data_IF_627791633243
#
_entry.id   IF_627791633243
#
_cell.length_a   1.000
_cell.length_b   1.000
_cell.length_c   1.000
_cell.angle_alpha   90.00
_cell.angle_beta   90.00
_cell.angle_gamma   90.00
#
_symmetry.space_group_name_H-M   'P 1'
#
loop_
_entity.id
_entity.type
_entity.pdbx_description
1 polymer ?
#
# COMPACT_ATOMS: atom_id res chain seq x y z
N UNK A 1 -10.43 8.17 4.88
CA UNK A 1 -11.23 6.91 5.28
C UNK A 1 -12.24 6.95 6.02
N UNK A 2 -11.89 7.97 7.24
CA UNK A 2 -12.89 8.15 8.09
C UNK A 2 -14.08 8.96 7.36
N UNK A 3 -13.95 10.25 7.16
CA UNK A 3 -14.74 10.86 6.42
C UNK A 3 -15.28 10.40 5.48
N UNK A 4 -14.60 8.97 4.78
CA UNK A 4 -15.65 8.57 3.78
C UNK A 4 -16.89 7.21 4.68
N UNK A 5 -16.28 6.86 5.77
CA UNK A 5 -16.69 5.76 6.81
C UNK A 5 -18.19 7.01 7.03
N UNK A 6 -17.95 8.34 7.32
CA UNK A 6 -18.85 8.56 8.73
C UNK A 6 -19.64 9.41 8.12
N UNK A 7 -19.10 10.22 6.60
CA UNK A 7 -20.65 11.03 6.08
C UNK A 7 -21.03 10.66 4.69
N UNK A 8 -22.16 10.58 4.35
CA UNK A 8 -23.10 10.03 3.71
C UNK A 8 -22.60 10.34 2.00
N UNK A 9 -22.25 10.20 1.01
CA UNK A 9 -21.69 11.06 -0.45
C UNK A 9 -20.49 11.84 -0.09
N UNK A 10 -19.63 11.59 1.42
CA UNK A 10 -18.65 12.77 0.95
C UNK A 10 -17.47 13.00 -0.08
N UNK A 11 -17.48 13.72 -0.37
CA UNK A 11 -16.65 13.90 -1.85
C UNK A 11 -15.60 15.29 -1.41
N UNK A 12 -14.03 14.88 -1.78
CA UNK A 12 -13.11 15.41 -1.48
C UNK A 12 -12.91 16.93 -2.01
N UNK A 13 -13.05 17.99 -1.69
CA UNK A 13 -12.97 19.55 -2.03
C UNK A 13 -11.55 19.30 -3.25
N UNK A 14 -11.28 20.56 -3.60
CA UNK A 14 -10.68 20.97 -4.71
C UNK A 14 -9.30 21.19 -3.96
N UNK A 15 -9.49 21.88 -2.84
CA UNK A 15 -8.38 22.00 -1.53
C UNK A 15 -7.88 21.03 -0.78
N UNK A 16 -8.77 20.03 -0.96
CA UNK A 16 -7.57 18.44 -0.44
C UNK A 16 -6.96 18.26 -1.53
N UNK A 17 -7.80 18.17 -2.61
CA UNK A 17 -7.06 17.39 -3.86
C UNK A 17 -5.39 18.51 -3.96
N UNK A 18 -5.29 19.94 -4.21
CA UNK A 18 -4.39 20.38 -3.91
C UNK A 18 -3.29 19.94 -2.70
N UNK A 19 -3.53 20.29 -1.60
CA UNK A 19 -2.83 19.95 -0.39
C UNK A 19 -2.17 18.32 -0.20
N UNK A 20 -3.14 17.48 -0.89
CA UNK A 20 -2.38 16.02 -1.60
C UNK A 20 -1.56 16.11 -2.57
N UNK A 21 -1.49 17.04 -3.41
CA UNK A 21 -0.58 17.35 -4.45
C UNK A 21 0.44 17.91 -3.75
N UNK A 22 0.54 18.67 -3.14
CA UNK A 22 1.54 19.48 -2.57
C UNK A 22 2.44 18.38 -1.36
N UNK A 23 1.81 18.02 -0.65
CA UNK A 23 2.41 17.17 0.07
C UNK A 23 2.82 16.08 -0.69
N UNK A 24 2.63 15.24 -1.74
CA UNK A 24 2.89 14.56 -3.27
C UNK A 24 4.47 15.28 -3.16
N UNK A 25 4.73 16.21 -3.65
CA UNK A 25 6.08 16.93 -4.11
C UNK A 25 6.78 17.18 -3.35
N UNK A 26 6.33 17.84 -2.21
CA UNK A 26 7.59 18.36 -0.90
C UNK A 26 7.73 17.15 0.40
N UNK A 27 6.15 16.46 0.57
CA UNK A 27 7.01 15.97 2.01
C UNK A 27 8.12 14.50 1.38
N UNK A 28 8.27 14.30 2.44
CA UNK A 28 9.87 13.52 2.92
C UNK A 28 9.33 11.76 1.96
N UNK A 29 10.04 11.52 1.52
CA UNK A 29 10.01 10.53 0.58
C UNK A 29 10.60 9.32 1.27
N UNK A 30 11.85 9.56 2.20
CA UNK A 30 12.77 8.09 2.49
C UNK A 30 13.54 7.50 1.14
N UNK A 31 13.36 6.19 1.87
CA UNK A 31 14.36 5.51 0.57
C UNK A 31 13.37 5.27 -0.68
N UNK A 32 13.89 5.94 -1.60
CA UNK A 32 13.37 5.49 -3.18
C UNK A 32 13.74 4.55 -3.93
N UNK A 33 13.51 3.61 -4.71
CA UNK A 33 14.01 2.41 -4.81
C UNK A 33 13.25 2.16 -6.63
N UNK A 34 13.50 2.55 -7.60
CA UNK A 34 13.43 1.85 -8.78
C UNK A 34 13.65 0.39 -9.42
N UNK A 35 12.81 -0.28 -9.74
CA UNK A 35 12.69 -1.81 -10.69
C UNK A 35 11.99 -1.81 -11.85
N UNK A 36 12.97 -2.33 -12.80
CA UNK A 36 12.18 -2.73 -13.66
C UNK A 36 11.68 -3.99 -14.03
N UNK A 37 10.61 -4.68 -14.36
CA UNK A 37 9.81 -5.69 -14.57
C UNK A 37 10.28 -6.37 -15.75
N UNK A 38 10.25 -7.76 -15.98
CA UNK A 38 10.52 -8.19 -17.66
C UNK A 38 8.83 -7.74 -18.48
N UNK A 39 9.86 -7.57 -19.65
CA UNK A 39 9.39 -7.53 -21.06
C UNK A 39 7.83 -8.24 -21.09
N UNK A 40 6.76 -7.72 -21.16
CA UNK A 40 5.45 -8.73 -20.82
C UNK A 40 5.02 -9.19 -22.52
N UNK A 41 5.32 -8.88 -23.35
CA UNK A 41 5.51 -8.87 -24.91
C UNK A 41 5.01 -10.56 -25.22
N UNK A 42 5.62 -11.32 -24.98
CA UNK A 42 6.13 -12.81 -24.84
C UNK A 42 4.73 -13.88 -24.22
N UNK A 43 4.01 -12.61 -23.43
CA UNK A 43 3.19 -13.41 -22.18
C UNK A 43 1.90 -13.08 -22.65
N UNK A 44 1.94 -11.91 -23.01
CA UNK A 44 0.54 -11.11 -23.45
C UNK A 44 0.12 -11.50 -25.32
N UNK A 45 1.41 -11.58 -25.88
CA UNK A 45 0.93 -12.65 -26.99
C UNK A 45 0.63 -14.21 -27.08
N UNK A 46 0.55 -14.90 -26.00
CA UNK A 46 -0.14 -15.90 -25.68
C UNK A 46 -1.78 -15.88 -25.10
N UNK A 47 -1.58 -14.62 -24.84
CA UNK A 47 -3.36 -14.65 -24.00
C UNK A 47 -3.90 -14.61 -25.17
N UNK A 48 -5.38 -15.16 -25.44
CA UNK A 48 -6.83 -15.71 -25.59
C UNK A 48 -6.95 -14.24 -26.00
N UNK A 49 -7.13 -13.83 -27.57
CA UNK A 49 -7.46 -12.27 -27.84
C UNK A 49 -9.01 -12.86 -28.16
N UNK A 50 -9.60 -13.87 -28.25
CA UNK A 50 -10.92 -13.86 -28.44
C UNK A 50 -12.13 -13.67 -27.08
N UNK A 51 -11.62 -13.34 -25.88
CA UNK A 51 -12.02 -13.49 -24.70
C UNK A 51 -12.99 -11.84 -24.89
N UNK A 52 -13.67 -11.53 -24.29
CA UNK A 52 -14.67 -10.82 -23.67
C UNK A 52 -13.60 -9.65 -23.51
N UNK A 53 -13.93 -8.45 -23.84
CA UNK A 53 -13.15 -6.95 -23.62
C UNK A 53 -12.62 -6.98 -21.70
N UNK A 54 -13.91 -7.06 -21.41
CA UNK A 54 -13.42 -7.19 -19.80
C UNK A 54 -13.11 -8.25 -19.30
N UNK A 55 -12.74 -9.06 -19.79
CA UNK A 55 -12.38 -10.45 -19.01
C UNK A 55 -10.74 -10.52 -19.32
N UNK A 56 -10.07 -10.05 -20.94
CA UNK A 56 -8.85 -9.97 -21.75
C UNK A 56 -8.33 -8.94 -20.46
N UNK A 57 -8.88 -7.29 -20.26
CA UNK A 57 -8.55 -6.59 -19.15
C UNK A 57 -8.14 -7.34 -18.09
N UNK A 58 -8.79 -7.94 -17.76
CA UNK A 58 -8.77 -8.59 -16.43
C UNK A 58 -7.72 -9.89 -16.24
N UNK A 59 -7.49 -10.07 -17.41
CA UNK A 59 -6.05 -11.24 -17.58
C UNK A 59 -5.22 -9.98 -17.24
N UNK A 60 -4.89 -9.11 -18.13
CA UNK A 60 -4.07 -8.55 -18.75
C UNK A 60 -3.43 -7.70 -17.15
N UNK A 61 -4.54 -7.06 -16.72
CA UNK A 61 -3.81 -6.47 -15.16
C UNK A 61 -3.86 -7.04 -14.34
N UNK A 62 -4.08 -8.67 -14.18
CA UNK A 62 -3.32 -9.15 -12.72
C UNK A 62 -2.23 -10.09 -13.71
N UNK A 63 -1.77 -9.98 -15.03
CA UNK A 63 -0.26 -10.31 -14.86
C UNK A 63 0.66 -8.90 -15.41
N UNK A 64 -0.07 -7.53 -15.50
CA UNK A 64 0.70 -6.68 -14.98
C UNK A 64 0.99 -6.54 -13.63
N UNK A 65 -0.09 -6.61 -12.99
CA UNK A 65 -0.02 -6.53 -11.30
C UNK A 65 1.14 -7.37 -10.40
N UNK A 66 0.93 -8.90 -11.13
CA UNK A 66 1.90 -9.29 -10.39
C UNK A 66 3.31 -9.86 -10.94
N UNK A 67 3.47 -8.68 -11.99
CA UNK A 67 5.11 -8.53 -12.21
C UNK A 67 5.45 -7.73 -11.46
N UNK A 68 4.65 -5.99 -11.29
CA UNK A 68 4.94 -5.09 -10.02
C UNK A 68 4.91 -5.65 -9.10
N UNK A 69 4.27 -6.40 -8.52
CA UNK A 69 4.20 -6.81 -7.47
C UNK A 69 5.19 -7.95 -6.71
N UNK A 70 5.66 -8.98 -7.56
CA UNK A 70 7.22 -9.52 -7.63
C UNK A 70 8.32 -8.63 -7.58
N UNK A 71 8.23 -7.76 -7.98
CA UNK A 71 9.52 -6.29 -7.72
C UNK A 71 9.70 -5.70 -6.92
N UNK A 72 8.58 -6.18 -5.90
CA UNK A 72 8.69 -4.46 -4.61
C UNK A 72 9.75 -5.15 -3.71
N UNK A 73 10.14 -3.58 -3.46
CA UNK A 73 11.44 -4.17 -2.48
C UNK A 73 10.96 -3.82 -1.13
N UNK A 74 10.73 -4.68 -0.09
CA UNK A 74 9.68 -5.32 1.28
C UNK A 74 10.76 -4.77 2.31
N UNK A 75 10.56 -3.73 3.22
CA UNK A 75 11.25 -3.08 3.96
C UNK A 75 10.41 -3.71 5.73
N UNK A 76 12.23 -3.32 6.21
CA UNK A 76 11.76 -3.97 8.12
C UNK A 76 10.12 -3.05 8.25
N UNK A 77 10.05 -2.32 8.18
CA UNK A 77 8.01 -1.59 8.52
C UNK A 77 7.43 -2.42 7.59
N UNK A 78 7.77 -3.03 6.58
CA UNK A 78 6.89 -3.73 6.08
C UNK A 78 6.02 -4.73 6.53
N UNK A 79 7.35 -5.93 7.56
CA UNK A 79 6.86 -7.11 7.74
C UNK A 79 6.52 -6.55 9.18
N UNK A 80 6.62 -5.43 10.34
CA UNK A 80 6.30 -4.88 11.13
C UNK A 80 4.98 -4.66 10.91
N UNK A 81 4.47 -4.32 9.76
CA UNK A 81 3.23 -3.66 9.76
C UNK A 81 2.21 -5.12 9.50
N UNK A 82 2.83 -5.85 8.85
CA UNK A 82 2.11 -7.38 8.28
C UNK A 82 2.00 -8.21 9.83
N UNK A 83 3.00 -8.18 10.68
CA UNK A 83 2.79 -9.04 11.90
C UNK A 83 1.67 -7.99 13.14
N UNK A 84 1.61 -7.01 12.94
CA UNK A 84 0.66 -6.39 13.94
C UNK A 84 -0.59 -6.03 13.23
N UNK A 85 -1.15 -6.31 12.24
CA UNK A 85 -2.54 -6.44 11.10
C UNK A 85 -2.68 -7.73 11.13
N UNK A 86 -2.15 -8.92 11.15
CA UNK A 86 -2.32 -10.34 11.46
C UNK A 86 -2.33 -10.80 12.83
N UNK A 87 -1.80 -10.01 13.85
CA UNK A 87 -2.05 -10.39 15.31
C UNK A 87 -0.45 -11.42 15.44
N UNK A 88 0.09 -11.92 14.27
CA UNK A 88 1.14 -12.62 14.63
C UNK A 88 3.03 -12.52 14.99
N UNK A 89 3.58 -13.38 14.78
CA UNK A 89 4.75 -13.18 14.60
C UNK A 89 5.56 -13.55 13.64
N UNK A 90 4.67 -13.77 12.35
CA UNK A 90 5.31 -14.62 11.17
C UNK A 90 6.86 -14.07 10.31
N UNK A 91 6.92 -12.55 10.75
CA UNK A 91 8.03 -12.83 9.48
C UNK A 91 9.27 -11.69 11.15
N UNK A 92 9.17 -11.92 12.10
CA UNK A 92 10.12 -11.98 13.47
C UNK A 92 11.34 -11.70 13.42
N UNK A 93 11.86 -12.49 12.40
CA UNK A 93 13.43 -12.42 11.93
C UNK A 93 13.94 -11.56 10.63
N UNK A 94 12.59 -10.67 10.40
CA UNK A 94 12.85 -9.94 9.02
C UNK A 94 13.10 -8.76 9.80
N UNK A 95 13.08 -8.25 11.18
CA UNK A 95 13.09 -7.11 11.35
C UNK A 95 13.24 -6.93 12.88
N UNK A 96 14.10 -6.04 13.55
CA UNK A 96 14.48 -6.27 15.03
C UNK A 96 13.57 -5.25 15.89
N UNK A 97 13.33 -5.13 17.12
CA UNK A 97 12.84 -4.68 17.89
C UNK A 97 12.87 -2.61 17.95
N UNK A 98 13.99 -2.40 17.17
CA UNK A 98 14.45 -1.06 17.02
C UNK A 98 13.52 -0.94 15.87
N UNK A 99 13.62 -1.56 14.85
CA UNK A 99 12.73 -1.29 13.74
C UNK A 99 10.98 -1.23 13.76
N UNK A 100 10.70 -1.88 14.61
CA UNK A 100 9.46 -1.74 15.64
C UNK A 100 9.56 -0.41 16.01
N UNK A 101 10.26 -0.24 17.25
CA UNK A 101 9.51 1.16 17.90
C UNK A 101 9.80 2.43 16.94
N UNK A 102 10.64 2.05 16.01
CA UNK A 102 11.03 3.01 14.74
C UNK A 102 9.39 3.29 14.04
N UNK A 103 9.01 2.41 13.38
CA UNK A 103 7.58 2.40 12.69
C UNK A 103 6.46 2.91 14.25
N UNK A 104 6.37 2.45 14.76
CA UNK A 104 5.29 2.60 15.78
C UNK A 104 5.66 4.27 15.88
N UNK A 105 6.90 5.05 16.41
CA UNK A 105 6.87 6.35 15.95
C UNK A 105 6.48 6.98 15.17
N UNK A 106 6.69 6.35 13.89
CA UNK A 106 6.29 6.85 12.65
C UNK A 106 4.85 7.03 12.53
N UNK A 107 3.74 5.94 12.95
CA UNK A 107 2.53 5.63 12.86
C UNK A 107 2.31 7.30 13.75
N UNK A 108 2.61 7.22 14.82
CA UNK A 108 2.27 8.15 15.89
C UNK A 108 2.52 10.05 15.41
N UNK A 109 3.46 9.86 14.31
CA UNK A 109 3.93 11.49 13.97
C UNK A 109 2.77 11.25 12.36
N UNK A 110 2.68 10.28 11.99
CA UNK A 110 1.52 10.57 10.72
C UNK A 110 -0.03 10.72 11.29
N UNK A 111 -0.12 9.83 12.26
CA UNK A 111 -1.49 9.84 13.14
C UNK A 111 -1.99 10.96 13.75
N UNK A 112 -0.57 12.12 14.53
CA UNK A 112 -0.90 13.75 14.77
C UNK A 112 -1.13 14.79 13.39
N UNK A 113 -0.81 14.27 12.08
CA UNK A 113 -0.91 15.32 11.29
C UNK A 113 -2.40 14.99 11.03
N UNK A 114 -3.36 14.12 11.01
CA UNK A 114 -4.66 14.36 10.82
C UNK A 114 -5.71 15.11 11.92
N UNK A 115 -6.03 16.19 11.26
CA UNK A 115 -6.85 16.96 11.40
C UNK A 115 -8.25 17.02 11.47
N UNK A 116 -8.91 16.13 11.52
CA UNK A 116 -10.68 16.22 11.42
C UNK A 116 -11.39 16.29 12.76
N UNK A 117 -12.72 16.51 13.20
CA UNK A 117 -13.46 16.26 14.04
C UNK A 117 -13.69 14.79 14.09
N UNK A 118 -13.97 14.47 15.43
CA UNK A 118 -13.97 13.19 15.98
C UNK A 118 -13.11 11.95 15.51
N UNK A 119 -11.88 12.55 15.78
CA UNK A 119 -10.91 11.82 15.46
C UNK A 119 -10.77 10.15 15.95
N UNK A 120 -11.30 9.13 15.09
CA UNK A 120 -11.12 7.97 15.68
C UNK A 120 -10.07 7.50 15.56
N UNK A 121 -8.80 7.66 16.24
CA UNK A 121 -7.70 6.82 16.41
C UNK A 121 -7.09 5.73 15.79
N UNK A 122 -7.58 4.84 16.37
CA UNK A 122 -7.98 3.29 16.54
C UNK A 122 -8.18 2.91 14.60
N UNK A 123 -9.06 3.28 14.26
CA UNK A 123 -9.83 3.00 13.41
C UNK A 123 -8.55 3.76 12.25
N UNK A 124 -8.01 5.05 12.37
CA UNK A 124 -7.51 5.61 11.58
C UNK A 124 -5.90 4.85 11.73
N UNK A 125 -5.33 4.40 12.49
CA UNK A 125 -3.91 3.25 12.82
C UNK A 125 -4.40 2.49 12.40
N UNK A 126 -5.43 2.00 12.36
CA UNK A 126 -5.84 0.31 11.68
C UNK A 126 -5.64 0.24 9.98
N UNK A 127 -5.92 1.40 9.90
CA UNK A 127 -6.05 1.66 8.24
C UNK A 127 -4.81 1.91 8.16
N UNK A 128 -3.94 2.96 8.46
CA UNK A 128 -2.47 3.28 7.98
C UNK A 128 -1.58 2.00 8.19
N UNK A 129 -1.37 1.18 9.23
CA UNK A 129 -0.77 -0.24 9.44
C UNK A 129 -1.20 -1.22 7.99
N UNK A 130 -2.64 -1.62 7.49
CA UNK A 130 -2.98 -2.41 6.83
C UNK A 130 -2.18 -1.61 5.34
N UNK A 131 -2.17 -0.04 5.20
CA UNK A 131 -1.16 0.42 3.97
C UNK A 131 -0.21 -0.23 3.75
N UNK A 132 0.61 0.11 5.09
CA UNK A 132 2.40 -0.71 5.18
C UNK A 132 2.15 -2.15 5.09
N UNK A 133 1.20 -2.87 5.79
CA UNK A 133 1.27 -3.96 5.18
C UNK A 133 0.89 -4.40 4.06
N UNK A 134 -0.01 -3.79 3.37
CA UNK A 134 -0.48 -4.10 2.00
C UNK A 134 1.20 -4.42 0.96
N UNK A 135 2.25 -3.92 0.61
CA UNK A 135 3.16 -4.30 0.03
C UNK A 135 3.64 -5.38 0.17
N UNK A 136 4.30 -6.29 1.11
CA UNK A 136 4.45 -7.39 1.71
C UNK A 136 3.12 -8.23 0.88
N UNK A 137 2.13 -8.14 1.14
CA UNK A 137 0.53 -8.99 1.32
C UNK A 137 1.14 -8.96 -0.17
N UNK A 138 1.06 -7.87 -1.29
CA UNK A 138 0.93 -8.43 -2.89
C UNK A 138 2.02 -9.00 -3.18
N UNK A 139 2.97 -8.99 -2.51
CA UNK A 139 4.21 -9.59 -3.01
C UNK A 139 4.25 -11.21 -2.37
N UNK A 140 3.82 -11.27 -0.83
CA UNK A 140 3.53 -12.58 -1.26
C UNK A 140 2.51 -13.61 -1.85
N UNK A 141 1.37 -12.95 -2.52
CA UNK A 141 0.71 -13.40 -3.39
C UNK A 141 1.12 -13.39 -4.42
N UNK A 142 2.16 -12.69 -5.03
CA UNK A 142 3.04 -12.89 -6.79
C UNK A 142 3.81 -13.96 -6.50
N UNK A 143 4.85 -14.42 -6.18
CA UNK A 143 5.69 -15.36 -5.10
C UNK A 143 4.82 -16.56 -5.45
N UNK A 144 3.79 -16.88 -4.96
CA UNK A 144 3.15 -17.68 -4.26
C UNK A 144 2.49 -18.80 -3.82
#
# INVERSE_FOLDING_TARGET
FQLKRDIEDYKKSEKDDLKNMETGLFGFKGRVCFRTGNCLNEILDKQDRTLPKQELFAVISGIIDKEIHRNYTIYPGNYVAYDLLSGESRFKDKYTEEDKVRFEEYLSKQLAKIDIPNKDEEFLRGKLVAMYANPLRNYLVAIG
#
